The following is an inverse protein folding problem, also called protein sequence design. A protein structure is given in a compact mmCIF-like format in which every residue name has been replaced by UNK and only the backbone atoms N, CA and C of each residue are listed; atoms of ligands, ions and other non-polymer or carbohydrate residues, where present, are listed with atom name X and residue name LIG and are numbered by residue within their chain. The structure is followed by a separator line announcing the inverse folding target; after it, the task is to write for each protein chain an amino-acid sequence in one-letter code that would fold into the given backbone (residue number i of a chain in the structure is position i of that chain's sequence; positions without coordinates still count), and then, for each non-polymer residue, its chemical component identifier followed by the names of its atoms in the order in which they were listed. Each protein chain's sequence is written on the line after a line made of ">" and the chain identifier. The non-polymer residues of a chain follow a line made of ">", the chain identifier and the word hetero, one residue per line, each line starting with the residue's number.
data_IF_894246700889
#
_entry.id   IF_894246700889
#
_cell.length_a   1.000
_cell.length_b   1.000
_cell.length_c   1.000
_cell.angle_alpha   90.00
_cell.angle_beta   90.00
_cell.angle_gamma   90.00
#
_symmetry.space_group_name_H-M   'P 1'
#
loop_
_entity.id
_entity.type
_entity.pdbx_description
1 polymer ?
#
# COMPACT_ATOMS: atom_id res chain seq x y z
N UNK A 1 -1.95 19.52 27.19
CA UNK A 1 -3.03 18.54 26.08
C UNK A 1 -2.45 18.13 24.84
N UNK A 2 -1.94 17.01 25.04
CA UNK A 2 -1.25 16.71 23.49
C UNK A 2 -2.83 16.11 22.97
N UNK A 3 -2.65 16.81 21.82
CA UNK A 3 -3.49 16.74 20.88
C UNK A 3 -2.97 15.28 20.10
N UNK A 4 -4.11 14.25 20.00
CA UNK A 4 -3.99 13.34 19.43
C UNK A 4 -5.16 13.54 17.82
N UNK A 5 -3.81 13.41 16.68
CA UNK A 5 -4.28 13.97 15.81
C UNK A 5 -5.41 12.76 14.98
N UNK A 6 -6.37 12.83 14.67
CA UNK A 6 -7.15 11.54 13.80
C UNK A 6 -6.53 11.52 12.07
N UNK A 7 -7.09 10.15 12.36
CA UNK A 7 -6.12 9.65 10.51
C UNK A 7 -6.82 10.91 9.14
N UNK A 8 -8.07 11.61 9.71
CA UNK A 8 -9.08 12.49 9.00
C UNK A 8 -8.34 13.68 8.89
N UNK A 9 -7.34 14.10 9.58
CA UNK A 9 -6.36 15.21 9.85
C UNK A 9 -5.05 15.08 9.13
N UNK A 10 -4.55 14.06 8.95
CA UNK A 10 -2.95 13.90 8.31
C UNK A 10 -3.46 13.41 7.03
N UNK A 11 -4.51 12.93 6.55
CA UNK A 11 -4.78 12.16 5.00
C UNK A 11 -4.14 11.45 4.77
N UNK A 12 -4.25 10.66 3.69
CA UNK A 12 -3.10 9.50 2.97
C UNK A 12 -1.82 9.42 2.66
N UNK A 13 -1.11 10.13 1.67
CA UNK A 13 -0.01 10.39 1.51
C UNK A 13 0.88 10.74 2.76
N UNK A 14 0.36 11.65 3.74
CA UNK A 14 1.37 11.76 4.79
C UNK A 14 1.04 10.56 6.25
N UNK A 15 0.39 9.54 5.37
CA UNK A 15 -0.06 8.40 6.57
C UNK A 15 1.03 7.78 6.18
N UNK A 16 0.91 7.46 4.53
CA UNK A 16 1.77 6.73 3.78
C UNK A 16 3.81 6.65 4.03
N UNK A 17 3.59 7.67 4.11
CA UNK A 17 5.25 8.75 4.51
C UNK A 17 5.44 8.26 5.88
N UNK A 18 4.43 8.17 6.98
CA UNK A 18 4.59 8.39 8.13
C UNK A 18 4.91 6.62 8.26
N UNK A 19 4.01 5.81 7.44
CA UNK A 19 3.94 4.28 7.72
C UNK A 19 5.61 3.93 7.41
N UNK A 20 5.70 4.55 6.08
CA UNK A 20 7.42 3.91 5.54
C UNK A 20 8.25 4.52 6.62
N UNK A 21 7.99 5.47 6.90
CA UNK A 21 9.53 5.93 8.50
C UNK A 21 9.25 5.24 9.28
N UNK A 22 8.44 4.54 9.67
CA UNK A 22 8.25 3.50 10.82
C UNK A 22 9.04 2.30 9.98
N UNK A 23 9.25 1.97 9.49
CA UNK A 23 10.07 0.46 8.61
C UNK A 23 11.66 0.63 9.27
N UNK A 24 12.29 -0.39 9.59
CA UNK A 24 13.74 -0.72 10.08
C UNK A 24 14.32 -0.50 8.76
N UNK A 25 15.69 0.19 8.72
CA UNK A 25 16.68 0.03 7.59
C UNK A 25 16.49 -0.97 6.65
N UNK A 26 16.89 -2.01 7.68
CA UNK A 26 17.07 -3.25 7.02
C UNK A 26 15.87 -3.78 6.19
N UNK A 27 14.11 -3.19 5.95
CA UNK A 27 13.85 -3.20 5.17
C UNK A 27 13.30 -1.96 4.01
N UNK A 28 14.14 -0.81 4.57
CA UNK A 28 14.03 -0.03 3.40
C UNK A 28 15.31 -0.19 2.70
N UNK A 29 16.47 -0.85 2.96
CA UNK A 29 17.47 -0.77 2.11
C UNK A 29 17.59 -2.44 1.39
N UNK A 30 16.83 -2.89 0.84
CA UNK A 30 16.97 -4.21 0.49
C UNK A 30 17.23 -4.30 -0.87
N UNK A 31 18.18 -4.75 -1.09
CA UNK A 31 18.96 -4.90 -2.34
C UNK A 31 18.13 -5.52 -3.48
N UNK A 32 17.36 -6.23 -3.18
CA UNK A 32 16.44 -7.27 -3.77
C UNK A 32 14.78 -6.62 -4.23
N UNK A 33 14.98 -5.42 -3.54
CA UNK A 33 13.86 -4.67 -4.00
C UNK A 33 14.21 -3.40 -5.03
N UNK A 34 13.78 -3.69 -6.34
CA UNK A 34 14.02 -2.82 -7.39
C UNK A 34 13.38 -1.84 -7.57
N UNK A 35 12.07 -1.53 -6.80
CA UNK A 35 10.89 -0.73 -7.18
C UNK A 35 10.23 -0.83 -5.80
N UNK A 36 10.48 0.23 -4.93
CA UNK A 36 9.63 0.14 -3.54
C UNK A 36 9.02 1.10 -3.29
N UNK A 37 7.99 1.60 -2.14
CA UNK A 37 7.34 1.93 -1.82
C UNK A 37 6.87 3.64 -2.65
N UNK A 38 5.97 3.92 -3.40
CA UNK A 38 5.86 5.20 -4.46
C UNK A 38 5.39 5.19 -5.82
N UNK A 39 5.35 4.12 -6.05
CA UNK A 39 5.30 3.38 -7.45
C UNK A 39 3.69 2.66 -7.58
N UNK A 40 3.07 1.82 -8.60
CA UNK A 40 1.94 1.46 -8.52
C UNK A 40 1.74 -0.04 -8.28
N UNK A 41 3.21 -0.57 -8.10
CA UNK A 41 3.64 -2.04 -7.81
C UNK A 41 5.16 -1.72 -7.19
N UNK A 42 5.27 -3.07 -6.02
CA UNK A 42 6.80 -2.86 -5.76
C UNK A 42 7.37 -3.95 -7.10
N UNK A 43 8.50 -3.82 -6.79
CA UNK A 43 9.03 -5.23 -8.50
C UNK A 43 10.75 -5.72 -7.21
N UNK A 44 10.28 -6.74 -6.91
CA UNK A 44 11.13 -7.58 -6.66
C UNK A 44 12.38 -8.60 -7.24
N UNK A 45 13.89 -8.47 -7.45
CA UNK A 45 14.23 -9.16 -7.75
C UNK A 45 14.88 -10.54 -7.03
N UNK A 46 13.49 -11.69 -7.13
CA UNK A 46 13.75 -13.28 -6.60
C UNK A 46 14.77 -13.97 -7.71
N UNK A 47 14.62 -14.28 -8.94
CA UNK A 47 15.94 -14.89 -9.32
C UNK A 47 16.42 -14.03 -10.42
N UNK A 48 17.81 -14.58 -10.72
CA UNK A 48 18.84 -13.59 -11.58
C UNK A 48 17.91 -13.01 -13.02
N UNK A 49 17.11 -14.00 -13.46
CA UNK A 49 16.30 -13.90 -14.66
C UNK A 49 14.81 -13.50 -14.27
N UNK A 50 14.48 -13.19 -12.89
CA UNK A 50 12.98 -12.89 -12.93
C UNK A 50 12.67 -11.81 -11.57
N UNK A 51 11.35 -11.26 -12.43
CA UNK A 51 10.89 -10.30 -11.27
C UNK A 51 9.59 -10.74 -10.90
N UNK A 52 9.28 -10.19 -9.23
CA UNK A 52 8.38 -10.61 -9.07
C UNK A 52 7.50 -9.06 -8.72
N UNK A 53 6.88 -8.80 -9.44
CA UNK A 53 5.82 -7.46 -8.98
C UNK A 53 4.82 -7.81 -8.26
N UNK A 54 4.71 -7.00 -7.14
CA UNK A 54 3.54 -7.41 -6.02
C UNK A 54 2.42 -5.50 -5.55
N UNK A 55 1.74 -6.28 -6.30
CA UNK A 55 0.58 -4.61 -5.85
C UNK A 55 -0.48 -5.87 -4.79
N UNK A 56 -1.38 -4.36 -4.10
CA UNK A 56 -2.24 -5.17 -3.28
C UNK A 56 -3.33 -3.49 -2.85
N UNK A 57 -4.61 -3.93 -3.48
CA UNK A 57 -5.79 -3.31 -3.37
C UNK A 57 -7.07 -4.27 -2.64
N UNK A 58 -8.26 -3.21 -2.48
CA UNK A 58 -8.80 -3.32 -1.34
C UNK A 58 -10.56 -3.10 -1.94
N UNK A 59 -11.49 -3.65 -2.22
CA UNK A 59 -12.92 -2.97 -2.28
C UNK A 59 -13.34 -3.06 -1.37
N UNK A 60 -14.12 -2.53 -0.54
CA UNK A 60 -14.91 -1.96 0.27
C UNK A 60 -16.55 -1.72 0.08
N UNK A 61 -17.31 -2.29 0.44
CA UNK A 61 -18.74 -1.75 0.61
C UNK A 61 -19.28 -0.52 0.90
N UNK A 62 -19.79 0.14 0.23
CA UNK A 62 -20.10 1.60 0.69
C UNK A 62 -19.55 2.78 -0.02
N UNK A 63 -17.85 2.21 -0.33
CA UNK A 63 -17.10 3.08 -0.82
C UNK A 63 -16.47 2.63 -2.48
N UNK A 64 -16.51 1.36 -2.30
CA UNK A 64 -16.15 1.18 -4.19
C UNK A 64 -17.36 0.26 -4.93
N UNK A 65 -18.30 -0.48 -4.30
CA UNK A 65 -18.63 -1.07 -4.99
C UNK A 65 -20.29 -1.39 -3.75
N UNK A 66 -21.63 -1.84 -4.41
CA UNK A 66 -22.61 -2.05 -3.09
C UNK A 66 -23.43 -3.29 -3.90
N UNK A 67 -23.50 -4.55 -3.10
CA UNK A 67 -24.44 -5.98 -3.15
C UNK A 67 -26.19 -5.23 -4.06
N UNK A 68 -26.60 -3.83 -3.41
CA UNK A 68 -27.68 -3.56 -4.07
C UNK A 68 -28.49 -3.20 -5.53
N UNK A 69 -26.62 -3.19 -6.28
CA UNK A 69 -26.67 -3.44 -8.11
C UNK A 69 -25.00 -3.86 -8.13
N UNK A 70 -24.50 -4.15 -7.56
CA UNK A 70 -23.54 -5.78 -8.12
C UNK A 70 -23.81 -6.54 -7.95
N UNK A 71 -23.19 -7.47 -8.71
CA UNK A 71 -23.48 -9.06 -8.09
C UNK A 71 -21.92 -9.27 -7.58
N UNK A 72 -21.67 -10.41 -6.40
CA UNK A 72 -20.50 -10.92 -6.85
C UNK A 72 -19.50 -11.27 -7.55
N UNK A 73 -19.90 -11.29 -8.85
CA UNK A 73 -18.82 -11.39 -9.89
C UNK A 73 -18.71 -10.46 -10.49
N UNK A 74 -19.26 -8.91 -10.22
CA UNK A 74 -19.01 -7.82 -10.56
C UNK A 74 -17.83 -6.93 -10.03
N UNK A 75 -17.11 -7.80 -8.68
CA UNK A 75 -16.29 -7.21 -7.67
C UNK A 75 -15.41 -8.25 -7.44
#
# INVERSE_FOLDING_TARGET
>A
MNMVKKLKDIGELKLLSWIYSKLGEQVRSRDDVVVGVGDDAADLKVERTKQLVITVDSLVEGVHFSLDYFTPSDV
#
